data_IF_247324433500
#
_entry.id   IF_247324433500
#
_cell.length_a   1.000
_cell.length_b   1.000
_cell.length_c   1.000
_cell.angle_alpha   90.00
_cell.angle_beta   90.00
_cell.angle_gamma   90.00
#
_symmetry.space_group_name_H-M   'P 1'
#
loop_
_entity.id
_entity.type
_entity.pdbx_description
1 polymer ?
#
# COMPACT_ATOMS: atom_id res chain seq x y z
N UNK A 1 -20.53 2.77 -14.60
CA UNK A 1 -19.08 3.11 -13.90
C UNK A 1 -19.61 2.42 -12.21
N UNK A 2 -19.24 1.72 -12.30
CA UNK A 2 -19.55 1.11 -10.19
C UNK A 2 -18.32 2.17 -9.62
N UNK A 3 -18.84 2.84 -8.49
CA UNK A 3 -18.86 3.80 -7.90
C UNK A 3 -18.29 2.37 -6.85
N UNK A 4 -16.89 1.85 -6.91
CA UNK A 4 -16.07 0.94 -5.85
C UNK A 4 -16.60 1.70 -4.38
N UNK A 5 -17.85 1.13 -3.81
CA UNK A 5 -18.07 1.76 -2.16
C UNK A 5 -17.10 1.57 -1.41
N UNK A 6 -16.19 2.00 -1.15
CA UNK A 6 -14.60 1.51 -0.76
C UNK A 6 -15.05 1.68 0.73
N UNK A 7 -15.62 0.76 1.75
CA UNK A 7 -15.90 0.71 2.94
C UNK A 7 -14.94 1.48 3.88
N UNK A 8 -14.73 2.55 4.13
CA UNK A 8 -14.10 3.63 5.46
C UNK A 8 -14.44 3.17 6.59
N UNK A 9 -13.25 2.71 7.39
CA UNK A 9 -13.70 2.34 8.99
C UNK A 9 -14.17 3.52 9.41
N UNK A 10 -14.97 3.43 10.65
CA UNK A 10 -14.95 4.54 11.44
C UNK A 10 -13.21 4.91 11.92
N UNK A 11 -13.28 6.70 12.01
CA UNK A 11 -12.09 7.28 12.33
C UNK A 11 -11.81 6.62 14.28
N UNK A 12 -12.98 6.68 14.53
CA UNK A 12 -12.41 6.28 16.38
C UNK A 12 -11.78 4.91 16.53
N UNK A 13 -11.98 4.11 15.46
CA UNK A 13 -11.21 2.54 15.47
C UNK A 13 -10.08 2.57 15.28
N UNK A 14 -9.43 1.39 16.24
CA UNK A 14 -8.19 1.38 16.90
C UNK A 14 -7.30 1.18 15.60
N UNK A 15 -8.04 0.82 14.48
CA UNK A 15 -7.34 -0.32 12.79
C UNK A 15 -7.43 0.74 12.34
N UNK A 16 -8.42 1.86 12.17
CA UNK A 16 -8.84 3.01 11.46
C UNK A 16 -7.42 3.47 10.07
N UNK A 17 -6.05 3.74 11.74
CA UNK A 17 -4.58 3.66 11.00
C UNK A 17 -3.96 3.34 9.81
N UNK A 18 -4.17 2.23 10.43
CA UNK A 18 -3.44 0.81 9.67
C UNK A 18 -4.27 1.03 8.09
N UNK A 19 -6.04 1.07 8.41
CA UNK A 19 -6.36 0.52 7.47
C UNK A 19 -6.28 2.19 6.03
N UNK A 20 -6.36 3.43 6.78
CA UNK A 20 -5.62 4.17 5.47
C UNK A 20 -4.26 3.97 5.31
N UNK A 21 -3.12 3.40 6.10
CA UNK A 21 -1.84 3.23 5.71
C UNK A 21 -1.78 2.08 4.57
N UNK A 22 -2.71 1.16 4.57
CA UNK A 22 -2.67 -0.17 3.60
C UNK A 22 -3.49 0.89 2.74
N UNK A 23 -4.61 1.47 2.48
CA UNK A 23 -5.28 2.21 1.38
C UNK A 23 -4.51 3.22 0.73
N UNK A 24 -3.41 3.71 1.12
CA UNK A 24 -2.50 4.73 1.18
C UNK A 24 -1.37 4.03 -0.09
N UNK A 25 -0.93 2.93 0.56
CA UNK A 25 -0.12 2.27 -0.05
C UNK A 25 -0.64 1.62 -1.52
N UNK A 26 -2.06 0.98 -1.61
CA UNK A 26 -2.93 0.08 -2.58
C UNK A 26 -2.32 1.31 -3.54
N UNK A 27 -2.85 2.65 -3.37
CA UNK A 27 -2.80 3.79 -4.53
C UNK A 27 -1.82 4.12 -5.17
N UNK A 28 -0.93 4.16 -4.86
CA UNK A 28 0.63 3.97 -4.97
C UNK A 28 0.94 3.05 -6.06
N UNK A 29 0.64 1.85 -5.04
CA UNK A 29 0.19 0.56 -6.24
C UNK A 29 -0.35 0.84 -7.51
N UNK A 30 -1.46 0.65 -7.40
CA UNK A 30 -2.53 1.03 -8.49
C UNK A 30 -1.80 1.87 -9.71
N UNK A 31 -1.16 2.89 -8.76
CA UNK A 31 -0.60 4.40 -9.80
C UNK A 31 0.54 3.48 -10.74
N UNK A 32 1.25 3.40 -10.12
CA UNK A 32 2.25 1.93 -11.17
C UNK A 32 2.07 1.11 -11.91
N UNK A 33 1.22 0.61 -11.78
CA UNK A 33 0.40 -0.37 -12.79
C UNK A 33 -0.36 0.19 -14.03
N UNK A 34 -1.05 1.39 -13.17
CA UNK A 34 -1.34 2.26 -14.38
C UNK A 34 -0.64 3.07 -15.42
N UNK A 35 0.57 3.16 -14.73
CA UNK A 35 1.70 3.96 -15.58
C UNK A 35 2.77 2.78 -16.53
N UNK A 36 2.90 1.29 -16.23
CA UNK A 36 2.91 0.42 -16.38
C UNK A 36 2.26 0.16 -17.79
N UNK A 37 0.83 0.48 -17.44
CA UNK A 37 -0.31 -0.29 -18.45
C UNK A 37 0.02 1.08 -19.93
N UNK A 38 0.22 2.21 -19.53
CA UNK A 38 -0.08 3.10 -20.58
C UNK A 38 1.49 2.89 -21.32
N UNK A 39 2.51 2.87 -20.86
CA UNK A 39 3.77 2.57 -21.30
C UNK A 39 3.72 1.07 -22.71
N UNK A 40 3.89 1.84 -24.21
CA UNK A 40 3.57 1.11 -25.26
C UNK A 40 5.19 0.44 -25.37
N UNK A 41 6.26 0.76 -24.77
CA UNK A 41 7.69 0.57 -24.85
C UNK A 41 8.31 0.50 -23.67
N UNK A 42 8.44 -0.49 -23.25
CA UNK A 42 9.40 -0.02 -21.85
C UNK A 42 10.63 0.33 -21.96
N UNK A 43 11.37 1.07 -21.88
CA UNK A 43 12.24 1.49 -21.76
C UNK A 43 12.96 2.12 -20.52
N UNK A 44 14.36 2.22 -20.27
CA UNK A 44 15.16 2.66 -18.86
C UNK A 44 14.72 3.37 -17.99
N UNK A 45 13.79 4.86 -18.67
CA UNK A 45 13.17 5.95 -18.19
C UNK A 45 11.89 5.16 -17.41
N UNK A 46 11.36 4.09 -17.90
CA UNK A 46 10.18 3.84 -17.64
C UNK A 46 10.70 2.77 -16.51
N UNK A 47 11.36 1.99 -16.17
CA UNK A 47 12.15 1.55 -15.50
C UNK A 47 12.28 2.75 -13.82
N UNK A 48 13.18 3.17 -14.04
CA UNK A 48 13.24 4.55 -13.28
C UNK A 48 12.04 5.00 -12.16
N UNK A 49 10.90 5.32 -13.15
CA UNK A 49 9.95 5.69 -12.82
C UNK A 49 9.35 4.94 -11.94
N UNK A 50 9.55 3.41 -12.40
CA UNK A 50 8.61 2.69 -11.39
C UNK A 50 9.13 2.25 -10.32
N UNK A 51 10.55 2.06 -10.32
CA UNK A 51 11.15 2.03 -9.08
C UNK A 51 10.77 3.43 -8.18
N UNK A 52 10.82 4.29 -8.16
CA UNK A 52 10.50 5.79 -7.79
C UNK A 52 9.08 5.39 -7.06
N UNK A 53 8.29 4.91 -7.96
CA UNK A 53 6.56 4.86 -7.42
C UNK A 53 6.56 3.93 -6.18
N UNK A 54 6.99 2.53 -6.45
CA UNK A 54 6.94 1.29 -6.00
C UNK A 54 7.61 1.07 -4.66
N UNK A 55 9.11 1.29 -4.87
CA UNK A 55 9.96 1.39 -3.99
C UNK A 55 9.55 1.55 -2.32
N UNK A 56 8.83 2.94 -2.63
CA UNK A 56 8.66 3.79 -1.32
C UNK A 56 6.92 2.76 -0.88
N UNK A 57 6.13 2.43 -2.06
CA UNK A 57 4.96 1.78 -1.59
C UNK A 57 5.56 0.53 -0.64
N UNK A 58 6.04 -0.73 -1.02
CA UNK A 58 6.59 -1.76 -1.06
C UNK A 58 7.46 -1.41 0.27
N UNK A 59 8.45 -0.15 0.84
CA UNK A 59 8.72 -0.44 1.86
C UNK A 59 7.99 0.18 3.25
N UNK A 60 6.71 1.24 2.69
CA UNK A 60 6.03 1.25 3.82
C UNK A 60 5.47 0.00 4.26
N UNK A 61 4.71 -1.00 3.21
CA UNK A 61 4.09 -2.15 2.94
C UNK A 61 4.88 -3.00 4.13
N UNK A 62 6.31 -3.01 3.94
CA UNK A 62 6.94 -4.17 4.38
C UNK A 62 7.04 -3.55 6.42
N UNK A 63 6.80 -2.35 6.22
CA UNK A 63 7.07 -1.50 7.60
C UNK A 63 5.67 -1.94 8.38
N UNK A 64 4.79 -1.77 7.80
CA UNK A 64 3.19 -1.79 8.27
C UNK A 64 2.73 -3.08 8.63
N UNK A 65 3.61 -4.30 7.89
CA UNK A 65 3.12 -5.33 7.99
C UNK A 65 4.10 -5.85 9.45
N UNK A 66 5.53 -5.25 9.63
CA UNK A 66 6.46 -5.93 10.84
C UNK A 66 5.74 -5.18 11.61
N UNK A 67 5.49 -3.92 12.17
CA UNK A 67 4.65 -2.88 12.87
C UNK A 67 3.75 -3.66 13.18
N UNK A 68 2.68 -4.24 12.15
CA UNK A 68 1.39 -5.41 12.94
C UNK A 68 1.62 -6.63 13.50
N UNK A 69 2.68 -7.43 12.70
CA UNK A 69 3.29 -8.59 13.85
C UNK A 69 4.00 -8.78 14.32
N UNK A 70 5.20 -7.90 15.21
CA UNK A 70 5.13 -7.26 16.04
C UNK A 70 4.32 -7.14 17.18
N UNK A 71 3.18 -6.50 17.54
CA UNK A 71 2.22 -6.53 18.23
C UNK A 71 1.58 -7.56 18.87
N UNK A 72 1.77 -8.66 17.92
CA UNK A 72 1.29 -10.18 17.73
C UNK A 72 1.54 -11.07 18.13
N UNK A 73 2.48 -10.80 18.24
CA UNK A 73 4.08 -11.86 19.45
C UNK A 73 3.87 -11.36 20.83
N UNK A 74 3.55 -10.40 21.47
CA UNK A 74 3.33 -10.42 22.46
C UNK A 74 2.17 -10.73 23.19
N UNK A 75 1.18 -11.96 23.22
CA UNK A 75 0.08 -12.37 23.65
C UNK A 75 0.36 -14.03 23.87
N UNK A 76 1.12 -14.56 24.11
CA UNK A 76 1.81 -16.01 24.49
C UNK A 76 2.59 -15.81 25.40
N UNK A 77 2.39 -15.35 26.93
CA UNK A 77 3.18 -15.93 28.22
C UNK A 77 2.16 -15.61 29.52
N UNK A 78 0.97 -16.52 29.28
CA UNK A 78 0.38 -16.69 30.68
C UNK A 78 0.32 -18.27 30.94
#
# INVERSE_FOLDING_TARGET
MSEDNVFQPDPEWDYYEIWESLHSVKSKIEAGLTFLAKQELADNSTDEKLVEILDPALSELGRLVEDELSDSIDYEDE
#
